data_IF_870714328979
#
_entry.id   IF_870714328979
#
_cell.length_a   1.000
_cell.length_b   1.000
_cell.length_c   1.000
_cell.angle_alpha   90.00
_cell.angle_beta   90.00
_cell.angle_gamma   90.00
#
_symmetry.space_group_name_H-M   'P 1'
#
loop_
_entity.id
_entity.type
_entity.pdbx_description
1 polymer ?
#
# COMPACT_ATOMS: atom_id res chain seq x y z
N UNK A 1 21.26 -22.19 -44.37
CA UNK A 1 20.47 -21.34 -43.91
C UNK A 1 19.82 -22.11 -42.29
N UNK A 2 20.51 -21.28 -41.16
CA UNK A 2 19.99 -21.79 -40.20
C UNK A 2 19.58 -20.62 -39.11
N UNK A 3 18.67 -21.24 -38.33
CA UNK A 3 17.38 -19.87 -38.02
C UNK A 3 16.87 -18.79 -38.38
N UNK A 4 16.83 -18.58 -40.15
CA UNK A 4 16.86 -17.59 -41.22
C UNK A 4 17.79 -16.91 -41.61
N UNK A 5 18.86 -17.13 -40.66
CA UNK A 5 20.38 -16.72 -41.01
C UNK A 5 21.34 -17.20 -41.95
N UNK A 6 21.91 -16.00 -42.56
CA UNK A 6 23.27 -16.68 -43.36
C UNK A 6 22.96 -17.36 -44.89
N UNK A 7 23.98 -17.77 -45.53
CA UNK A 7 23.92 -18.23 -46.99
C UNK A 7 22.78 -19.25 -47.12
N UNK A 8 22.22 -19.97 -48.57
CA UNK A 8 21.58 -20.81 -48.38
C UNK A 8 22.64 -21.73 -49.10
N UNK A 9 23.28 -21.14 -49.68
CA UNK A 9 24.44 -22.56 -50.03
C UNK A 9 25.90 -21.12 -50.62
N UNK A 10 26.97 -21.93 -50.10
CA UNK A 10 28.41 -21.54 -49.85
C UNK A 10 28.73 -21.24 -51.76
N UNK A 11 28.84 -22.27 -52.79
CA UNK A 11 28.57 -22.78 -53.80
C UNK A 11 28.38 -21.38 -54.55
N UNK A 12 29.47 -20.97 -55.48
CA UNK A 12 28.82 -19.01 -56.26
C UNK A 12 29.35 -17.97 -55.30
N UNK A 13 29.54 -18.47 -54.12
CA UNK A 13 29.78 -16.85 -52.63
C UNK A 13 31.42 -16.79 -53.20
N UNK A 14 32.02 -17.27 -53.37
CA UNK A 14 33.66 -17.36 -53.19
C UNK A 14 33.92 -17.22 -51.44
N UNK A 15 33.59 -17.96 -50.75
CA UNK A 15 33.25 -18.10 -49.06
C UNK A 15 33.36 -19.52 -48.78
N UNK A 16 34.12 -19.81 -47.49
CA UNK A 16 33.51 -21.15 -47.27
C UNK A 16 32.06 -21.36 -46.38
N UNK A 17 30.93 -19.97 -46.39
CA UNK A 17 29.88 -19.92 -46.03
C UNK A 17 29.83 -19.98 -44.33
N UNK A 18 30.88 -19.69 -43.62
CA UNK A 18 30.87 -19.46 -41.94
C UNK A 18 30.35 -17.88 -41.64
N UNK A 19 29.31 -18.66 -40.90
CA UNK A 19 28.23 -17.12 -40.30
C UNK A 19 28.68 -17.28 -38.65
N UNK A 20 29.28 -15.99 -38.67
CA UNK A 20 29.63 -15.86 -37.10
C UNK A 20 28.50 -14.92 -36.32
N UNK A 21 28.18 -14.93 -35.29
CA UNK A 21 27.47 -14.29 -34.15
C UNK A 21 27.64 -12.24 -34.22
N UNK A 22 27.15 -11.75 -34.37
CA UNK A 22 27.55 -10.60 -34.38
C UNK A 22 27.52 -10.29 -32.44
N UNK A 23 28.81 -9.86 -32.19
CA UNK A 23 29.33 -9.89 -30.47
C UNK A 23 28.79 -8.22 -30.24
N UNK A 24 28.73 -7.20 -31.01
CA UNK A 24 28.21 -5.47 -30.82
C UNK A 24 26.83 -5.76 -31.01
N UNK A 25 26.20 -6.43 -31.45
CA UNK A 25 24.77 -6.58 -31.49
C UNK A 25 23.63 -6.35 -29.91
N UNK A 26 23.92 -5.37 -29.75
CA UNK A 26 23.06 -5.08 -28.26
C UNK A 26 21.85 -5.47 -28.42
N UNK A 27 21.61 -6.89 -28.25
CA UNK A 27 19.63 -7.13 -27.95
C UNK A 27 19.39 -6.12 -27.35
N UNK A 28 18.74 -4.95 -27.11
CA UNK A 28 18.00 -4.14 -26.90
C UNK A 28 17.05 -4.51 -26.03
N UNK A 29 16.75 -5.20 -24.70
CA UNK A 29 15.77 -6.38 -24.01
C UNK A 29 14.47 -5.44 -24.28
N UNK A 30 13.88 -5.88 -24.93
CA UNK A 30 12.40 -5.09 -24.96
C UNK A 30 12.17 -5.25 -23.73
N UNK A 31 12.30 -4.89 -22.83
CA UNK A 31 11.42 -4.38 -21.85
C UNK A 31 10.89 -2.77 -21.88
N UNK A 32 10.14 -3.07 -22.90
CA UNK A 32 9.18 -1.89 -22.89
C UNK A 32 8.72 -1.82 -21.71
N UNK A 33 9.41 -0.29 -21.64
CA UNK A 33 8.36 0.68 -20.28
C UNK A 33 6.57 0.38 -20.82
N UNK A 34 6.51 -0.82 -19.89
CA UNK A 34 4.86 -0.70 -20.37
C UNK A 34 4.54 0.87 -19.17
N UNK A 35 3.67 1.80 -20.30
CA UNK A 35 3.59 3.51 -19.65
C UNK A 35 1.94 2.57 -19.01
N UNK A 36 1.93 2.58 -18.10
CA UNK A 36 0.78 2.48 -16.88
C UNK A 36 -0.55 3.19 -18.04
N UNK A 37 -1.50 2.17 -18.45
CA UNK A 37 -3.02 2.85 -19.28
C UNK A 37 -3.43 3.70 -18.67
N UNK A 38 -4.37 4.50 -18.81
CA UNK A 38 -4.64 5.36 -18.41
C UNK A 38 -5.62 4.37 -17.39
N UNK A 39 -6.54 3.52 -17.51
CA UNK A 39 -7.12 2.62 -16.74
C UNK A 39 -6.29 2.17 -15.73
N UNK A 40 -5.07 1.79 -15.95
CA UNK A 40 -4.17 1.48 -14.56
C UNK A 40 -3.86 2.65 -13.25
N UNK A 41 -3.53 3.82 -14.29
CA UNK A 41 -3.62 5.04 -13.23
C UNK A 41 -4.59 5.40 -12.16
N UNK A 42 -5.95 5.66 -13.03
CA UNK A 42 -7.35 5.43 -12.24
C UNK A 42 -7.41 4.49 -11.20
N UNK A 43 -6.77 2.71 -11.16
CA UNK A 43 -7.04 2.33 -10.56
C UNK A 43 -6.19 2.64 -9.11
N UNK A 44 -4.80 2.72 -9.48
CA UNK A 44 -4.08 3.18 -8.34
C UNK A 44 -4.22 4.27 -7.30
N UNK A 45 -5.17 5.21 -8.42
CA UNK A 45 -5.63 6.71 -7.61
C UNK A 45 -6.98 6.42 -7.15
N UNK A 46 -7.87 5.38 -7.55
CA UNK A 46 -9.12 4.64 -6.75
C UNK A 46 -8.76 4.41 -5.14
N UNK A 47 -7.30 3.38 -5.23
CA UNK A 47 -6.75 2.39 -4.10
C UNK A 47 -6.64 3.77 -3.32
N UNK A 48 -5.49 4.46 -3.82
CA UNK A 48 -4.87 5.30 -3.28
C UNK A 48 -6.26 6.23 -2.21
N UNK A 49 -7.38 6.70 -2.51
CA UNK A 49 -8.14 7.82 -1.85
C UNK A 49 -9.30 6.52 -1.50
N UNK A 50 -9.06 5.65 -1.21
CA UNK A 50 -9.88 4.78 -0.46
C UNK A 50 -9.50 4.67 1.04
N UNK A 51 -10.58 5.50 1.55
CA UNK A 51 -10.54 5.47 3.21
C UNK A 51 -10.37 3.80 3.81
N UNK A 52 -9.87 3.69 5.06
CA UNK A 52 -9.86 2.57 5.83
C UNK A 52 -10.79 2.82 6.65
N UNK A 53 -11.80 1.42 6.50
CA UNK A 53 -13.04 1.10 7.29
C UNK A 53 -12.80 0.58 8.54
N UNK A 54 -13.22 1.26 9.68
CA UNK A 54 -13.06 1.13 10.83
C UNK A 54 -13.93 0.18 11.30
N UNK A 55 -15.13 -0.40 10.94
CA UNK A 55 -15.68 -1.98 11.50
C UNK A 55 -14.61 -3.02 11.13
N UNK A 56 -13.74 -3.50 10.50
CA UNK A 56 -12.36 -4.26 10.06
C UNK A 56 -11.73 -3.87 10.99
N UNK A 57 -11.29 -2.47 11.26
CA UNK A 57 -9.87 -2.76 12.05
C UNK A 57 -10.47 -2.90 13.36
N UNK A 58 -12.03 -2.41 14.05
CA UNK A 58 -12.87 -2.56 15.21
C UNK A 58 -11.90 -4.35 15.43
N UNK A 59 -12.88 -5.21 13.85
CA UNK A 59 -12.73 -6.67 14.38
C UNK A 59 -11.07 -7.32 14.16
N UNK A 60 -10.38 -6.33 14.07
CA UNK A 60 -8.72 -7.34 14.00
C UNK A 60 -8.28 -6.88 15.13
N UNK A 61 -8.77 -5.60 15.76
CA UNK A 61 -8.40 -5.36 17.43
C UNK A 61 -8.97 -6.23 18.29
N UNK A 62 -10.22 -6.83 18.41
CA UNK A 62 -10.40 -8.26 19.05
C UNK A 62 -10.41 -8.97 18.64
N UNK A 63 -9.67 -9.30 17.64
CA UNK A 63 -8.72 -10.68 17.18
C UNK A 63 -7.23 -10.85 17.73
N UNK A 64 -6.78 -9.36 17.72
CA UNK A 64 -5.44 -9.53 18.78
C UNK A 64 -5.75 -9.83 20.69
N UNK A 65 -7.36 -9.12 21.31
CA UNK A 65 -7.55 -9.61 22.10
C UNK A 65 -7.72 -10.79 22.29
N UNK A 66 -8.34 -11.56 21.21
CA UNK A 66 -8.24 -13.16 21.61
C UNK A 66 -7.13 -14.12 21.46
N UNK A 67 -6.01 -13.25 20.92
CA UNK A 67 -4.47 -14.27 20.38
C UNK A 67 -3.97 -13.74 22.04
N UNK A 68 -4.24 -12.41 22.53
CA UNK A 68 -3.76 -12.52 23.84
C UNK A 68 -4.16 -13.70 24.86
N UNK A 69 -5.80 -13.67 24.71
CA UNK A 69 -6.01 -15.11 25.53
C UNK A 69 -5.64 -15.86 25.23
N UNK A 70 -5.42 -16.67 24.25
CA UNK A 70 -4.78 -17.90 23.96
C UNK A 70 -3.41 -17.98 24.09
N UNK A 71 -2.81 -17.04 23.82
CA UNK A 71 -1.40 -17.00 24.84
C UNK A 71 -1.11 -17.18 26.42
N UNK A 72 -2.23 -16.42 26.80
CA UNK A 72 -2.07 -16.20 28.61
C UNK A 72 -2.91 -18.19 28.90
N UNK A 73 -3.68 -18.72 27.86
CA UNK A 73 -3.92 -19.75 28.57
C UNK A 73 -2.48 -20.72 28.17
N UNK A 74 -2.04 -20.78 27.44
CA UNK A 74 -1.25 -21.74 26.81
C UNK A 74 0.12 -21.46 28.21
N UNK A 75 0.35 -20.30 28.56
CA UNK A 75 1.00 -20.26 29.83
C UNK A 75 0.62 -20.49 31.16
N UNK A 76 -0.74 -20.72 31.19
CA UNK A 76 -1.72 -21.05 32.25
C UNK A 76 -1.58 -22.87 32.25
N UNK A 77 -1.62 -23.83 30.93
CA UNK A 77 -1.40 -24.96 31.07
C UNK A 77 -0.22 -25.44 31.30
N UNK A 78 1.07 -24.55 30.36
CA UNK A 78 2.53 -24.97 30.91
C UNK A 78 2.77 -24.92 32.35
N UNK A 79 2.37 -24.25 33.06
CA UNK A 79 2.13 -24.09 34.59
C UNK A 79 1.55 -25.14 35.49
N UNK A 80 0.62 -25.94 35.03
CA UNK A 80 0.08 -26.83 35.44
C UNK A 80 -1.14 -26.55 36.22
N UNK A 81 -2.35 -25.86 36.08
CA UNK A 81 -3.17 -24.81 36.65
C UNK A 81 -4.54 -25.91 36.55
N UNK A 82 -5.15 -25.88 36.90
CA UNK A 82 -6.49 -26.74 36.72
C UNK A 82 -7.51 -26.01 35.57
N UNK A 83 -7.90 -26.94 34.92
CA UNK A 83 -9.02 -26.54 33.49
C UNK A 83 -9.83 -25.54 33.94
N UNK A 84 -10.58 -26.05 35.26
CA UNK A 84 -11.48 -24.66 35.89
C UNK A 84 -11.50 -24.01 36.41
N UNK A 85 -9.91 -23.50 36.77
CA UNK A 85 -8.72 -22.42 37.36
C UNK A 85 -8.80 -21.28 35.95
N UNK A 86 -8.00 -22.11 34.81
CA UNK A 86 -7.38 -21.83 33.96
C UNK A 86 -8.67 -20.54 32.83
N UNK A 87 -9.93 -21.64 32.78
CA UNK A 87 -11.37 -20.91 31.89
C UNK A 87 -11.93 -19.56 32.58
N UNK A 88 -11.62 -19.24 34.37
CA UNK A 88 -12.01 -18.17 34.73
C UNK A 88 -11.46 -17.18 34.57
N UNK A 89 -9.67 -17.22 34.86
CA UNK A 89 -8.96 -16.45 34.61
C UNK A 89 -9.09 -15.80 33.40
N UNK A 90 -8.85 -16.93 32.37
CA UNK A 90 -8.84 -16.60 30.64
C UNK A 90 -9.92 -15.55 30.86
N UNK A 91 -11.60 -15.83 31.26
CA UNK A 91 -12.82 -15.41 31.00
C UNK A 91 -12.54 -14.04 31.66
N UNK A 92 -12.15 -13.95 33.02
CA UNK A 92 -11.96 -12.63 33.68
C UNK A 92 -10.88 -11.42 32.89
N UNK A 93 -9.54 -12.26 31.85
CA UNK A 93 -8.59 -11.14 31.49
C UNK A 93 -9.74 -11.06 30.51
N UNK A 94 -10.07 -11.37 29.32
CA UNK A 94 -10.65 -11.12 28.08
C UNK A 94 -11.70 -9.79 28.48
N UNK A 95 -12.78 -10.04 29.54
CA UNK A 95 -13.26 -9.20 30.11
C UNK A 95 -12.61 -7.72 30.20
N UNK A 96 -11.26 -7.86 31.30
CA UNK A 96 -10.77 -7.01 31.25
C UNK A 96 -9.94 -5.97 29.74
N UNK A 97 -9.60 -6.56 28.78
CA UNK A 97 -9.12 -6.49 27.49
C UNK A 97 -10.30 -5.63 27.01
N UNK A 98 -11.43 -6.28 26.89
CA UNK A 98 -12.18 -5.41 26.16
C UNK A 98 -12.80 -4.30 26.89
N UNK A 99 -12.63 -4.10 28.32
CA UNK A 99 -13.04 -3.09 28.85
C UNK A 99 -12.10 -1.80 28.36
N UNK A 100 -10.64 -2.25 28.47
CA UNK A 100 -9.50 -1.27 28.34
C UNK A 100 -9.27 -0.75 26.91
N UNK A 101 -10.07 -1.50 25.71
CA UNK A 101 -10.15 -1.34 24.67
C UNK A 101 -11.23 -0.45 24.60
N UNK A 102 -12.40 -0.36 25.53
CA UNK A 102 -13.83 0.72 24.96
C UNK A 102 -13.21 1.43 25.71
N UNK A 103 -12.56 1.60 26.48
CA UNK A 103 -12.06 2.68 27.70
C UNK A 103 -10.88 3.61 26.46
N UNK A 104 -10.22 3.01 26.04
CA UNK A 104 -9.37 3.43 25.04
C UNK A 104 -7.67 3.95 25.43
N UNK A 105 -7.81 3.34 26.57
CA UNK A 105 -6.49 2.86 27.40
C UNK A 105 -5.17 1.75 26.51
N UNK A 106 -6.30 0.76 25.95
CA UNK A 106 -5.36 0.03 25.25
C UNK A 106 -5.58 0.35 23.61
N UNK A 107 -4.13 0.39 23.50
CA UNK A 107 -3.93 0.84 22.18
C UNK A 107 -3.09 -0.28 21.35
N UNK A 108 -4.09 -0.72 20.79
CA UNK A 108 -3.66 -2.05 20.05
C UNK A 108 -3.44 -2.05 18.42
N UNK A 109 -3.52 -0.91 18.13
CA UNK A 109 -2.92 -0.31 17.01
C UNK A 109 -1.53 -0.46 16.12
N UNK A 110 -0.83 -0.60 17.06
CA UNK A 110 0.83 -0.98 16.64
C UNK A 110 0.91 -2.60 16.27
N UNK A 111 -0.26 -3.24 17.26
CA UNK A 111 -0.24 -4.85 16.72
C UNK A 111 -0.97 -5.33 15.39
N UNK A 112 -1.79 -4.35 14.62
CA UNK A 112 -2.17 -5.01 13.54
C UNK A 112 -1.19 -5.22 12.62
N UNK A 113 -1.89 -6.18 11.55
CA UNK A 113 -1.36 -6.95 10.97
C UNK A 113 -0.69 -6.00 9.26
N UNK A 114 0.57 -5.90 9.42
CA UNK A 114 1.05 -5.34 8.39
C UNK A 114 0.99 -5.91 6.83
N UNK A 115 0.20 -7.13 6.68
CA UNK A 115 -0.35 -7.46 5.34
C UNK A 115 -1.90 -6.93 4.95
N UNK A 116 -2.65 -6.50 6.18
CA UNK A 116 -3.95 -6.17 5.99
C UNK A 116 -3.83 -4.88 5.37
N UNK A 117 -4.71 -4.51 4.36
CA UNK A 117 -5.19 -3.63 3.71
C UNK A 117 -5.19 -1.84 3.82
N UNK A 118 -6.32 -2.43 5.30
CA UNK A 118 -6.80 -1.50 5.92
C UNK A 118 -6.09 -0.77 6.96
N UNK A 119 -5.34 -1.41 7.72
CA UNK A 119 -4.38 -1.58 8.89
C UNK A 119 -3.27 -0.84 7.80
N UNK A 120 -2.38 -0.91 7.12
CA UNK A 120 -1.65 0.17 5.75
C UNK A 120 -2.47 0.97 5.27
N UNK A 121 -3.69 1.28 5.04
CA UNK A 121 -4.29 2.74 4.59
C UNK A 121 -4.67 3.70 5.95
N UNK A 122 -4.79 3.14 6.84
CA UNK A 122 -4.83 3.68 8.45
C UNK A 122 -3.14 4.46 8.97
N UNK A 123 -2.40 3.56 8.77
CA UNK A 123 -1.29 4.20 8.61
C UNK A 123 -0.56 4.93 7.59
N UNK A 124 -1.27 4.83 6.80
CA UNK A 124 -0.61 5.75 5.36
C UNK A 124 -1.44 7.31 5.46
N UNK A 125 -2.45 6.92 6.17
CA UNK A 125 -3.86 8.66 6.44
C UNK A 125 -2.45 9.05 7.94
N UNK A 126 -2.75 8.15 9.23
CA UNK A 126 -1.47 9.00 10.00
C UNK A 126 -0.19 9.55 9.57
N UNK A 127 0.63 9.08 8.71
CA UNK A 127 1.42 9.52 7.98
C UNK A 127 1.54 10.87 6.80
N UNK A 128 0.61 10.52 6.49
CA UNK A 128 0.12 11.85 5.50
C UNK A 128 -0.13 13.05 6.48
N UNK A 129 -1.01 12.77 7.41
CA UNK A 129 -1.42 13.81 8.45
C UNK A 129 0.04 14.20 8.74
N UNK A 130 0.78 13.42 9.58
CA UNK A 130 1.81 14.37 10.32
C UNK A 130 2.87 14.82 9.52
N UNK A 131 2.82 14.79 7.79
CA UNK A 131 3.64 14.99 7.21
C UNK A 131 2.66 16.66 6.73
N UNK A 132 1.19 16.70 6.66
CA UNK A 132 0.95 17.70 6.54
C UNK A 132 1.19 18.81 7.26
N UNK A 133 0.99 18.72 8.35
CA UNK A 133 1.55 19.48 9.45
C UNK A 133 2.72 19.69 9.49
N UNK A 134 3.84 18.73 9.30
CA UNK A 134 5.12 19.51 9.22
C UNK A 134 5.62 20.00 7.90
N UNK A 135 4.60 20.36 6.80
CA UNK A 135 4.53 21.19 5.72
C UNK A 135 4.08 22.48 6.05
N UNK A 136 3.04 22.84 6.89
CA UNK A 136 2.37 23.65 7.44
C UNK A 136 1.24 23.91 6.60
N UNK A 137 0.83 22.36 6.51
CA UNK A 137 -0.42 22.31 5.26
C UNK A 137 -1.62 22.59 6.18
N UNK A 138 -2.61 23.58 5.97
CA UNK A 138 -3.68 23.59 6.44
C UNK A 138 -4.53 22.78 6.98
N UNK A 139 -5.21 22.27 7.76
CA UNK A 139 -6.58 20.89 7.83
C UNK A 139 -7.82 21.03 6.62
N UNK A 140 -8.10 22.52 6.35
CA UNK A 140 -9.09 22.58 5.50
C UNK A 140 -8.50 23.19 3.52
N UNK A 141 -6.96 22.20 3.42
CA UNK A 141 -6.81 22.41 2.34
C UNK A 141 -7.50 21.42 1.25
N UNK A 142 -7.62 21.99 0.38
CA UNK A 142 -8.33 20.89 -0.82
C UNK A 142 -7.62 20.83 -1.72
N UNK A 143 -6.98 19.60 -2.18
CA UNK A 143 -6.37 19.01 -3.25
C UNK A 143 -6.93 19.97 -4.52
N UNK A 144 -6.01 20.29 -5.44
CA UNK A 144 -6.38 20.93 -6.71
C UNK A 144 -6.29 22.80 -6.43
N UNK A 145 -7.27 22.97 -5.64
CA UNK A 145 -7.77 24.11 -4.76
C UNK A 145 -6.25 25.24 -5.01
N UNK A 146 -4.91 25.04 -5.21
CA UNK A 146 -4.11 25.84 -5.28
C UNK A 146 -3.85 26.72 -6.00
N UNK A 147 -4.49 26.79 -7.04
CA UNK A 147 -4.71 27.53 -8.04
C UNK A 147 -5.95 28.40 -8.72
N UNK A 148 -6.63 28.04 -8.18
CA UNK A 148 -7.96 28.52 -8.24
C UNK A 148 -8.39 30.07 -7.64
N UNK A 149 -7.44 30.39 -6.65
CA UNK A 149 -7.15 32.10 -6.13
C UNK A 149 -6.78 32.86 -7.36
N UNK A 150 -5.56 32.40 -8.46
CA UNK A 150 -4.94 33.07 -9.05
C UNK A 150 -5.78 33.35 -10.67
N UNK A 151 -6.95 32.78 -10.59
CA UNK A 151 -7.77 32.17 -11.68
C UNK A 151 -9.17 33.73 -11.52
N UNK A 152 -9.48 33.51 -10.18
CA UNK A 152 -9.91 34.80 -9.67
C UNK A 152 -9.44 36.24 -9.83
N UNK A 153 -7.83 36.17 -9.68
CA UNK A 153 -7.98 37.83 -9.68
C UNK A 153 -7.22 37.66 -11.15
N UNK A 154 -7.15 36.93 -12.55
CA UNK A 154 -6.88 37.35 -13.48
C UNK A 154 -8.30 37.49 -14.49
N UNK A 155 -9.50 37.42 -14.16
CA UNK A 155 -10.79 37.03 -14.33
C UNK A 155 -11.28 38.88 -13.75
N UNK A 156 -10.92 39.57 -12.67
CA UNK A 156 -10.78 40.19 -12.82
C UNK A 156 -10.43 41.63 -13.40
N UNK A 157 -9.16 41.40 -13.54
CA UNK A 157 -8.38 42.15 -14.31
C UNK A 157 -8.33 42.50 -15.56
N UNK A 158 -8.70 41.61 -16.15
CA UNK A 158 -9.79 41.45 -17.28
C UNK A 158 -11.37 42.44 -17.52
N UNK A 159 -12.01 42.22 -16.67
CA UNK A 159 -12.92 42.94 -16.61
C UNK A 159 -13.26 44.63 -16.00
N UNK A 160 -11.63 45.09 -15.86
CA UNK A 160 -11.45 46.70 -15.67
C UNK A 160 -10.77 46.91 -16.83
N UNK A 161 -10.66 46.62 -18.12
CA UNK A 161 -10.13 47.08 -19.38
C UNK A 161 -11.02 47.15 -20.13
N UNK A 162 -12.29 46.71 -20.02
CA UNK A 162 -13.44 46.74 -21.21
C UNK A 162 -14.43 47.82 -20.86
N UNK A 163 -14.19 48.68 -20.36
CA UNK A 163 -15.17 49.98 -19.46
C UNK A 163 -14.52 51.56 -19.96
#
# INVERSE_FOLDING_TARGET
MYNGIGLQTARGTGTNGYVQANLSNLLLSKKRVEYNSEADLRRIEAELNRAPNEELLQHQRKRAIEMKCAEFEMLMEEKGFDDDEIQKKVSDYRKLLLSQLESGELNLDSELDTRDSHARAKAAVQIRDRMRDALGVSKDFVPGASMQALVAFYTWHNRLIVV
#
